data_IF_373159921549
#
_entry.id   IF_373159921549
#
_cell.length_a   1.000
_cell.length_b   1.000
_cell.length_c   1.000
_cell.angle_alpha   90.00
_cell.angle_beta   90.00
_cell.angle_gamma   90.00
#
_symmetry.space_group_name_H-M   'P 1'
#
loop_
_entity.id
_entity.type
_entity.pdbx_description
1 polymer ?
#
# COMPACT_ATOMS: atom_id res chain seq x y z
N UNK A 1 -27.66 -20.81 -11.76
CA UNK A 1 -27.09 -19.18 -11.35
C UNK A 1 -26.74 -19.19 -9.90
N UNK A 2 -28.48 -19.44 -9.52
CA UNK A 2 -28.29 -18.96 -7.72
C UNK A 2 -27.45 -20.12 -6.70
N UNK A 3 -27.29 -21.50 -7.33
CA UNK A 3 -26.19 -21.90 -7.16
C UNK A 3 -24.49 -22.04 -7.35
N UNK A 4 -24.57 -21.27 -8.10
CA UNK A 4 -23.09 -20.37 -8.52
C UNK A 4 -22.75 -19.70 -7.44
N UNK A 5 -23.42 -18.95 -7.51
CA UNK A 5 -23.17 -17.61 -6.46
C UNK A 5 -23.18 -18.22 -4.78
N UNK A 6 -23.96 -19.51 -4.16
CA UNK A 6 -23.63 -19.45 -3.41
C UNK A 6 -22.31 -20.68 -2.94
N UNK A 7 -21.83 -21.04 -4.29
CA UNK A 7 -20.33 -21.91 -4.12
C UNK A 7 -19.81 -21.10 -3.93
N UNK A 8 -19.82 -19.84 -4.94
CA UNK A 8 -18.68 -18.84 -4.96
C UNK A 8 -18.90 -17.92 -3.55
N UNK A 9 -19.82 -17.65 -2.63
CA UNK A 9 -19.58 -16.90 -1.68
C UNK A 9 -19.08 -18.28 -0.57
N UNK A 10 -19.48 -19.16 -0.47
CA UNK A 10 -18.91 -20.68 0.53
C UNK A 10 -17.71 -20.17 0.29
N UNK A 11 -16.69 -20.06 -0.71
CA UNK A 11 -15.60 -20.45 -1.28
C UNK A 11 -14.68 -19.39 -0.72
N UNK A 12 -15.54 -18.06 -0.85
CA UNK A 12 -15.21 -16.44 -0.22
C UNK A 12 -15.11 -16.38 1.39
N UNK A 13 -15.59 -17.37 1.61
CA UNK A 13 -15.97 -17.37 3.62
C UNK A 13 -14.84 -18.40 4.32
N UNK A 14 -14.60 -19.84 3.13
CA UNK A 14 -13.30 -20.28 3.28
C UNK A 14 -12.45 -19.91 3.84
N UNK A 15 -11.78 -19.03 2.48
CA UNK A 15 -10.59 -18.55 2.28
C UNK A 15 -10.67 -17.62 3.41
N UNK A 16 -11.34 -16.38 3.40
CA UNK A 16 -11.47 -15.65 4.93
C UNK A 16 -11.29 -16.45 6.40
N UNK A 17 -11.45 -17.37 6.47
CA UNK A 17 -11.34 -18.34 7.36
C UNK A 17 -9.99 -19.01 7.57
N UNK A 18 -9.62 -19.43 6.76
CA UNK A 18 -8.13 -19.94 6.21
C UNK A 18 -6.63 -19.02 6.54
N UNK A 19 -7.44 -17.79 5.54
CA UNK A 19 -6.21 -16.50 5.76
C UNK A 19 -6.15 -15.59 7.15
N UNK A 20 -7.29 -15.97 8.50
CA UNK A 20 -7.41 -15.42 9.60
C UNK A 20 -7.37 -16.51 10.42
N UNK A 21 -6.71 -17.42 10.12
CA UNK A 21 -6.97 -18.54 11.41
C UNK A 21 -6.78 -18.11 12.95
N UNK A 22 -5.85 -16.76 13.20
CA UNK A 22 -5.96 -16.29 14.28
C UNK A 22 -6.07 -15.20 14.94
N UNK A 23 -7.36 -14.94 15.19
CA UNK A 23 -7.71 -13.64 15.74
C UNK A 23 -6.46 -12.65 16.31
N UNK A 24 -6.23 -11.74 15.12
CA UNK A 24 -5.44 -10.58 15.57
C UNK A 24 -6.29 -9.59 16.05
N UNK A 25 -4.96 -9.23 17.25
CA UNK A 25 -5.64 -7.70 18.03
C UNK A 25 -6.42 -6.78 16.69
N UNK A 26 -7.09 -6.38 17.50
CA UNK A 26 -8.18 -5.22 17.19
C UNK A 26 -7.19 -4.01 17.19
N UNK A 27 -6.33 -3.60 17.86
CA UNK A 27 -5.07 -2.73 17.87
C UNK A 27 -4.65 -2.41 16.97
N UNK A 28 -4.45 -0.61 16.79
CA UNK A 28 -3.28 -0.53 15.76
C UNK A 28 -1.82 -0.76 16.07
N UNK A 29 -1.12 -0.89 15.52
CA UNK A 29 -0.09 -0.99 15.56
C UNK A 29 0.94 -0.69 14.15
N UNK A 30 2.25 0.30 15.08
CA UNK A 30 3.04 0.62 13.25
C UNK A 30 3.48 -0.84 13.42
N UNK A 31 3.96 -0.90 11.72
CA UNK A 31 4.83 -1.97 11.56
C UNK A 31 5.66 -2.01 10.42
N UNK A 32 7.07 -2.24 10.28
CA UNK A 32 7.96 -1.88 9.10
C UNK A 32 6.76 -1.97 7.59
N UNK A 33 5.71 -2.70 7.32
CA UNK A 33 4.85 -2.70 6.12
C UNK A 33 4.13 -1.55 6.25
N UNK A 34 3.81 -0.55 7.73
CA UNK A 34 3.37 0.42 7.14
C UNK A 34 3.73 1.90 7.58
N UNK A 35 4.65 1.57 8.15
CA UNK A 35 5.71 2.83 8.21
C UNK A 35 5.99 3.88 7.40
N UNK A 36 6.28 3.03 6.48
CA UNK A 36 6.19 4.83 4.78
C UNK A 36 4.94 5.27 4.19
N UNK A 37 3.78 4.73 5.11
CA UNK A 37 2.33 5.28 4.73
C UNK A 37 2.30 6.84 5.34
N UNK A 38 1.50 7.88 4.63
CA UNK A 38 1.46 8.92 4.90
C UNK A 38 0.95 8.69 6.18
N UNK A 39 1.55 9.84 7.00
CA UNK A 39 1.75 10.06 8.70
C UNK A 39 -0.02 10.25 9.20
N UNK A 40 -1.30 11.02 7.97
CA UNK A 40 -2.08 11.34 8.35
C UNK A 40 -3.29 10.35 8.43
N UNK A 41 -2.50 9.26 7.38
CA UNK A 41 -3.61 7.81 6.62
C UNK A 41 -3.39 7.32 8.08
N UNK A 42 -1.74 6.94 8.56
CA UNK A 42 -1.81 6.51 9.84
C UNK A 42 -2.53 6.82 10.89
N UNK A 43 -3.02 8.31 11.32
CA UNK A 43 -3.26 8.98 12.21
C UNK A 43 -4.74 8.24 12.45
N UNK A 44 -5.90 8.33 11.64
CA UNK A 44 -6.74 7.52 11.08
C UNK A 44 -7.05 6.27 11.49
N UNK A 45 -5.89 5.86 11.05
CA UNK A 45 -6.01 4.19 10.69
C UNK A 45 -5.38 3.73 12.73
N UNK A 46 -4.74 4.70 13.57
CA UNK A 46 -5.13 4.46 14.77
C UNK A 46 -6.13 5.05 15.10
N UNK A 47 -7.02 5.66 14.85
CA UNK A 47 -8.39 6.50 15.44
C UNK A 47 -9.77 5.34 15.27
N UNK A 48 -9.49 4.19 14.33
CA UNK A 48 -10.77 3.56 13.85
C UNK A 48 -10.68 2.08 14.61
N UNK A 49 -11.30 2.16 15.53
CA UNK A 49 -11.72 0.84 15.84
C UNK A 49 -11.85 -0.38 15.00
N UNK A 50 -12.16 0.18 13.78
CA UNK A 50 -12.42 -1.00 12.80
C UNK A 50 -11.60 -0.81 11.25
N UNK A 51 -10.47 -0.52 11.82
CA UNK A 51 -9.56 -0.34 10.91
C UNK A 51 -8.95 -1.57 10.35
N UNK A 52 -9.50 -2.74 11.07
CA UNK A 52 -9.44 -3.86 10.89
C UNK A 52 -10.56 -4.94 10.27
N UNK A 53 -11.21 -4.11 9.77
CA UNK A 53 -12.64 -4.58 8.82
C UNK A 53 -11.88 -6.02 8.30
N UNK A 54 -13.31 -7.15 8.51
CA UNK A 54 -13.14 -8.19 7.49
C UNK A 54 -12.42 -7.80 5.98
N UNK A 55 -11.58 -8.36 5.31
CA UNK A 55 -11.04 -8.14 4.11
C UNK A 55 -12.33 -9.14 3.48
N UNK A 56 -13.03 -8.51 2.38
CA UNK A 56 -14.03 -8.99 1.29
C UNK A 56 -13.05 -10.69 1.10
N UNK A 57 -13.84 -10.88 0.19
CA UNK A 57 -13.74 -12.59 -0.27
C UNK A 57 -12.68 -11.84 -1.22
N UNK A 58 -12.85 -11.52 -2.60
CA UNK A 58 -12.15 -10.67 -3.21
C UNK A 58 -10.75 -10.10 -3.08
N UNK A 59 -10.46 -9.60 -2.20
CA UNK A 59 -9.26 -9.04 -1.55
C UNK A 59 -8.72 -10.24 -0.98
N UNK A 60 -8.72 -11.18 -0.28
CA UNK A 60 -8.43 -12.05 0.52
C UNK A 60 -7.95 -13.19 -0.80
N UNK A 61 -8.61 -13.11 -1.93
CA UNK A 61 -7.83 -14.00 -2.99
C UNK A 61 -6.93 -13.05 -3.12
N UNK A 62 -6.92 -11.71 -3.54
CA UNK A 62 -5.65 -11.18 -4.45
C UNK A 62 -4.33 -11.36 -3.39
N UNK A 63 -4.27 -11.35 -2.05
CA UNK A 63 -3.76 -11.46 -0.78
C UNK A 63 -2.77 -13.12 -1.02
N UNK A 64 -3.71 -13.96 -1.19
CA UNK A 64 -3.26 -15.57 -1.59
C UNK A 64 -2.76 -15.01 -2.23
N UNK A 65 -2.94 -14.41 -3.86
CA UNK A 65 -2.03 -14.53 -5.16
C UNK A 65 -0.89 -14.01 -4.75
N UNK A 66 -1.06 -13.13 -4.20
CA UNK A 66 0.50 -12.36 -3.84
C UNK A 66 1.46 -13.51 -3.31
N UNK A 67 1.05 -14.27 -2.05
CA UNK A 67 1.99 -14.94 -1.29
C UNK A 67 2.18 -16.24 -2.22
N UNK A 68 1.32 -17.01 -3.28
CA UNK A 68 2.20 -17.90 -3.98
C UNK A 68 2.94 -17.64 -5.04
N UNK A 69 2.86 -16.16 -6.09
CA UNK A 69 3.42 -15.59 -6.56
C UNK A 69 4.73 -15.49 -6.14
N UNK A 70 5.12 -14.70 -4.78
CA UNK A 70 6.33 -14.47 -4.01
C UNK A 70 6.86 -16.35 -3.78
N UNK A 71 6.44 -17.22 -3.73
CA UNK A 71 6.93 -18.21 -3.77
C UNK A 71 7.72 -19.21 -4.48
N UNK A 72 6.60 -18.69 -5.86
CA UNK A 72 6.80 -18.96 -7.45
C UNK A 72 8.16 -18.45 -7.55
N UNK A 73 8.40 -16.80 -7.52
CA UNK A 73 9.52 -16.37 -8.05
C UNK A 73 10.81 -16.50 -6.89
N UNK A 74 10.68 -16.83 -5.89
CA UNK A 74 11.84 -17.37 -4.95
C UNK A 74 12.51 -18.45 -5.29
N UNK A 75 11.46 -19.45 -5.75
CA UNK A 75 11.60 -21.10 -6.17
C UNK A 75 12.49 -20.91 -7.81
N UNK A 76 12.09 -19.71 -8.33
CA UNK A 76 13.00 -19.99 -9.86
C UNK A 76 14.01 -19.15 -9.54
N UNK A 77 14.06 -18.27 -8.12
CA UNK A 77 15.67 -17.32 -8.01
C UNK A 77 16.63 -19.14 -7.46
N UNK A 78 16.21 -19.81 -6.65
CA UNK A 78 17.28 -20.94 -6.08
C UNK A 78 17.16 -21.95 -7.55
N UNK A 79 16.10 -22.35 -8.49
CA UNK A 79 16.48 -22.70 -9.82
C UNK A 79 17.74 -22.28 -10.35
N UNK A 80 18.04 -20.52 -10.44
CA UNK A 80 19.14 -19.94 -10.69
C UNK A 80 20.26 -19.73 -10.20
N UNK A 81 20.54 -21.04 -9.78
CA UNK A 81 21.54 -21.09 -8.42
C UNK A 81 22.12 -19.82 -7.33
N UNK A 82 20.91 -19.16 -7.16
CA UNK A 82 20.90 -18.24 -6.39
C UNK A 82 20.80 -18.51 -4.69
N UNK A 83 21.50 -18.17 -3.84
CA UNK A 83 21.34 -18.47 -2.43
C UNK A 83 20.21 -17.36 -2.12
N UNK A 84 19.23 -17.88 -1.60
CA UNK A 84 17.77 -17.70 -0.28
C UNK A 84 17.80 -18.21 0.94
N UNK A 85 17.99 -17.26 1.68
CA UNK A 85 18.29 -16.97 3.26
C UNK A 85 17.27 -16.22 3.64
N UNK A 86 16.96 -16.25 5.07
CA UNK A 86 16.18 -15.45 5.70
C UNK A 86 14.69 -15.16 5.59
N UNK A 87 14.37 -16.43 5.29
CA UNK A 87 12.65 -15.79 4.62
C UNK A 87 11.37 -15.86 5.95
N UNK A 88 10.78 -14.89 5.60
CA UNK A 88 10.32 -14.30 6.75
C UNK A 88 10.53 -13.92 8.25
N UNK A 89 11.99 -13.69 8.11
CA UNK A 89 12.46 -12.99 9.09
C UNK A 89 12.27 -12.09 10.15
N UNK A 90 11.96 -12.20 11.05
CA UNK A 90 11.84 -10.58 12.08
C UNK A 90 12.71 -9.86 12.33
N UNK A 91 12.20 -8.90 12.07
CA UNK A 91 13.47 -7.90 12.53
C UNK A 91 12.64 -6.73 12.90
N UNK A 92 13.38 -5.81 13.73
CA UNK A 92 12.67 -4.79 14.69
C UNK A 92 14.54 -3.31 14.52
N UNK A 93 13.14 -2.27 14.15
CA UNK A 93 13.78 -0.68 14.67
C UNK A 93 13.30 0.13 15.09
N UNK A 94 13.92 0.33 16.11
CA UNK A 94 13.33 1.38 17.29
C UNK A 94 11.61 0.68 17.99
N UNK A 95 11.45 -0.60 17.96
CA UNK A 95 10.59 -1.17 18.58
C UNK A 95 9.51 -1.47 17.80
N UNK A 96 9.98 -0.98 16.05
CA UNK A 96 8.73 -1.13 15.31
C UNK A 96 9.32 -2.71 14.57
N UNK A 97 8.10 -3.74 15.20
CA UNK A 97 8.35 -5.63 14.35
C UNK A 97 8.42 -5.10 12.46
N UNK A 98 8.68 -6.25 11.93
CA UNK A 98 8.64 -6.49 10.64
C UNK A 98 9.07 -7.70 10.29
N UNK A 99 8.35 -8.59 9.30
CA UNK A 99 9.12 -9.56 8.42
C UNK A 99 9.49 -9.20 7.22
N UNK A 100 11.26 -8.98 7.14
CA UNK A 100 11.57 -9.24 5.60
C UNK A 100 11.16 -10.08 5.10
N UNK A 101 11.01 -10.33 3.93
CA UNK A 101 10.73 -11.45 2.56
C UNK A 101 11.88 -12.28 2.46
N UNK A 102 12.98 -12.11 1.96
CA UNK A 102 14.34 -12.73 2.15
C UNK A 102 15.64 -11.86 2.02
N UNK A 103 16.80 -12.72 1.99
CA UNK A 103 17.94 -12.67 1.54
C UNK A 103 18.22 -12.67 0.00
N UNK A 104 18.58 -12.23 -0.70
CA UNK A 104 19.02 -13.01 -1.79
C UNK A 104 20.65 -12.71 -2.00
N UNK A 105 21.23 -13.80 -2.09
CA UNK A 105 23.12 -13.06 -1.76
C UNK A 105 23.36 -12.53 -1.06
N UNK A 106 22.85 -12.80 0.29
CA UNK A 106 23.23 -11.54 0.99
C UNK A 106 22.36 -10.27 1.47
N UNK A 107 22.08 -9.72 0.41
CA UNK A 107 21.42 -8.67 0.26
C UNK A 107 19.61 -8.98 0.67
N UNK A 108 19.20 -7.57 0.94
CA UNK A 108 17.68 -7.36 1.55
C UNK A 108 16.83 -7.14 0.44
N UNK A 109 15.88 -8.55 -0.18
CA UNK A 109 15.01 -8.49 -1.01
C UNK A 109 13.83 -8.62 -0.29
N UNK A 110 12.72 -7.44 -1.01
CA UNK A 110 11.26 -7.30 -0.71
C UNK A 110 10.45 -7.75 -2.29
N UNK A 111 10.09 -8.91 -1.82
CA UNK A 111 9.09 -9.11 -3.52
C UNK A 111 7.97 -8.80 -3.53
N UNK A 112 7.66 -8.35 -4.28
CA UNK A 112 6.39 -7.40 -4.89
C UNK A 112 5.68 -8.26 -6.59
N UNK A 113 4.37 -8.81 -5.43
CA UNK A 113 3.78 -9.03 -7.55
C UNK A 113 3.41 -7.05 -7.74
N UNK A 114 2.92 -7.30 -8.62
CA UNK A 114 2.19 -5.52 -9.51
C UNK A 114 1.62 -6.15 -10.22
N UNK A 115 0.65 -4.91 -10.87
CA UNK A 115 -0.21 -4.75 -12.03
C UNK A 115 1.00 -4.36 -13.09
N UNK A 116 0.45 -4.29 -13.97
CA UNK A 116 1.35 -3.48 -15.25
C UNK A 116 1.91 -1.83 -14.81
N UNK A 117 0.67 -1.36 -14.25
CA UNK A 117 1.10 0.26 -13.83
C UNK A 117 2.46 0.31 -12.87
N UNK A 118 1.95 -0.48 -11.38
CA UNK A 118 2.89 -0.74 -11.08
C UNK A 118 4.45 -1.52 -11.62
N UNK A 119 4.09 -2.10 -11.73
CA UNK A 119 5.70 -2.98 -12.64
C UNK A 119 6.37 -1.91 -13.14
N UNK A 120 5.69 -0.87 -14.18
CA UNK A 120 6.61 0.06 -14.94
C UNK A 120 7.14 0.94 -13.85
N UNK A 121 6.67 1.31 -13.16
CA UNK A 121 7.48 2.20 -11.88
C UNK A 121 8.75 1.83 -11.17
N UNK A 122 8.42 0.15 -10.93
CA UNK A 122 9.82 -0.21 -10.53
C UNK A 122 10.93 -0.06 -11.49
N UNK A 123 10.46 -0.47 -13.11
CA UNK A 123 11.36 -1.30 -14.03
C UNK A 123 12.00 0.09 -14.56
N UNK A 124 11.12 1.67 -14.68
CA UNK A 124 11.60 2.49 -15.17
C UNK A 124 12.40 3.67 -13.60
N UNK A 125 12.68 2.86 -12.48
CA UNK A 125 13.21 3.35 -11.09
C UNK A 125 12.61 4.68 -10.86
N UNK A 126 10.96 4.74 -11.01
CA UNK A 126 10.49 6.20 -10.53
C UNK A 126 9.09 5.77 -9.43
N UNK A 127 9.78 4.83 -9.03
CA UNK A 127 8.71 4.44 -7.31
C UNK A 127 8.68 5.77 -6.48
N UNK A 128 10.39 6.44 -5.82
CA UNK A 128 10.49 7.16 -5.79
C UNK A 128 9.32 8.87 -5.96
N UNK A 129 8.71 8.94 -6.86
CA UNK A 129 7.70 10.14 -7.72
C UNK A 129 6.59 9.40 -7.51
N UNK A 130 5.92 8.64 -7.12
CA UNK A 130 4.56 7.95 -6.53
C UNK A 130 4.67 6.75 -5.61
N UNK A 131 5.03 6.70 -4.74
CA UNK A 131 5.04 5.31 -3.23
C UNK A 131 4.12 5.92 -2.50
N UNK A 132 2.43 5.69 -3.11
CA UNK A 132 1.37 5.97 -2.28
C UNK A 132 1.22 4.75 -0.60
N UNK A 133 2.22 3.63 -0.81
CA UNK A 133 2.09 2.18 0.06
C UNK A 133 3.45 2.11 0.70
N UNK A 134 4.27 3.34 0.40
CA UNK A 134 5.67 3.33 1.85
C UNK A 134 5.96 2.00 1.50
N UNK A 135 6.88 1.57 0.11
CA UNK A 135 7.40 0.44 -0.06
C UNK A 135 9.24 0.94 0.39
N UNK A 136 9.48 2.02 -0.34
CA UNK A 136 10.82 2.57 -0.12
C UNK A 136 11.25 2.52 1.78
N UNK A 137 10.10 3.10 2.42
CA UNK A 137 9.66 3.30 3.80
C UNK A 137 10.49 1.53 4.26
N UNK A 138 9.43 0.82 3.68
CA UNK A 138 9.65 -0.41 4.08
C UNK A 138 10.36 -1.00 3.89
N UNK A 139 11.13 -1.31 2.69
CA UNK A 139 12.68 -1.64 2.64
C UNK A 139 13.85 -0.90 3.49
N UNK A 140 13.36 0.55 3.41
CA UNK A 140 14.58 1.41 4.30
C UNK A 140 14.78 0.89 5.76
N UNK A 141 14.07 0.44 6.42
CA UNK A 141 13.29 -0.94 7.66
C UNK A 141 14.26 -1.44 7.94
N UNK A 142 13.84 -2.34 6.56
CA UNK A 142 14.80 -3.86 6.74
C UNK A 142 15.90 -3.59 6.42
N UNK A 143 16.39 -3.01 5.82
CA UNK A 143 18.01 -2.42 5.97
C UNK A 143 18.45 -1.83 6.87
N UNK A 144 17.98 -0.75 7.52
CA UNK A 144 18.39 -0.47 9.00
C UNK A 144 18.12 -1.24 10.15
N UNK A 145 17.52 -2.51 9.79
CA UNK A 145 17.43 -3.77 11.11
C UNK A 145 18.63 -4.41 10.76
N UNK A 146 19.30 -5.03 8.91
CA UNK A 146 20.26 -5.75 8.60
C UNK A 146 21.70 -4.73 8.75
N UNK A 147 21.46 -3.56 9.27
CA UNK A 147 22.84 -2.90 8.68
C UNK A 147 23.35 -2.93 7.25
N UNK A 148 22.55 -2.81 6.43
CA UNK A 148 22.53 -2.81 4.62
C UNK A 148 22.43 -1.78 4.35
N UNK A 149 22.27 -0.97 2.87
CA UNK A 149 21.67 -0.28 2.33
C UNK A 149 21.75 -1.00 0.72
N UNK A 150 22.13 -1.43 0.49
CA UNK A 150 21.84 -2.50 -0.82
C UNK A 150 20.74 -3.35 -1.42
N UNK A 151 19.33 -2.83 -0.72
CA UNK A 151 18.22 -3.75 -0.70
C UNK A 151 17.44 -3.21 -1.55
N UNK A 152 16.79 -4.30 -2.34
CA UNK A 152 16.19 -4.28 -3.83
C UNK A 152 14.39 -4.71 -3.03
N UNK A 153 13.95 -4.14 -4.27
CA UNK A 153 12.76 -4.78 -4.92
C UNK A 153 12.77 -6.19 -6.22
N UNK A 154 12.12 -7.58 -5.95
CA UNK A 154 12.35 -8.35 -7.06
C UNK A 154 11.10 -8.33 -7.12
N UNK A 155 10.72 -7.82 -8.67
CA UNK A 155 9.31 -7.24 -9.32
C UNK A 155 8.56 -8.54 -9.94
N UNK A 156 7.52 -9.15 -10.06
CA UNK A 156 6.43 -9.79 -10.96
C UNK A 156 5.51 -9.32 -11.06
N UNK A 157 5.28 -8.81 -12.45
CA UNK A 157 4.25 -8.22 -13.23
C UNK A 157 3.34 -9.27 -13.46
N UNK A 158 1.95 -9.61 -12.31
CA UNK A 158 1.45 -10.86 -12.69
C UNK A 158 0.15 -10.54 -14.12
N UNK A 159 0.07 -9.80 -15.04
CA UNK A 159 -0.60 -9.45 -15.99
C UNK A 159 0.25 -9.93 -16.84
N UNK A 160 2.00 -9.98 -16.91
CA UNK A 160 2.44 -10.71 -18.39
C UNK A 160 3.60 -11.30 -17.93
N UNK A 161 3.86 -11.59 -16.95
CA UNK A 161 4.57 -12.41 -15.82
C UNK A 161 6.03 -12.59 -16.24
N UNK A 162 6.28 -10.90 -16.51
CA UNK A 162 7.77 -10.12 -16.26
C UNK A 162 8.41 -9.73 -14.74
N UNK A 163 9.59 -9.86 -15.08
CA UNK A 163 10.23 -9.59 -13.84
C UNK A 163 11.19 -8.94 -14.16
N UNK A 164 11.17 -7.92 -13.04
CA UNK A 164 12.32 -6.79 -12.87
C UNK A 164 13.02 -6.87 -11.54
N UNK A 165 14.14 -6.35 -11.31
CA UNK A 165 14.88 -5.91 -10.01
C UNK A 165 15.28 -4.23 -10.09
N UNK A 166 14.64 -3.99 -9.21
CA UNK A 166 14.83 -2.01 -8.91
C UNK A 166 15.34 -1.85 -7.58
N UNK A 167 17.01 -1.40 -7.73
CA UNK A 167 16.91 -1.19 -6.64
C UNK A 167 17.44 0.16 -6.40
N UNK A 168 16.80 0.85 -5.30
CA UNK A 168 16.37 2.39 -5.31
C UNK A 168 17.80 3.16 -4.48
N UNK A 169 18.02 4.33 -4.97
CA UNK A 169 18.73 5.35 -4.83
C UNK A 169 18.81 5.49 -3.30
N UNK A 170 19.63 5.73 -2.40
CA UNK A 170 20.06 5.62 -1.00
C UNK A 170 19.28 7.39 -0.53
N UNK A 171 18.99 8.00 -1.51
CA UNK A 171 18.65 9.58 -1.53
C UNK A 171 16.72 9.57 -1.10
N UNK A 172 16.68 8.23 -2.29
CA UNK A 172 14.94 8.18 -2.25
C UNK A 172 14.67 7.21 -1.10
N UNK A 173 15.53 7.06 -0.23
CA UNK A 173 15.04 5.91 0.62
C UNK A 173 14.81 7.05 1.92
N UNK A 174 14.16 7.25 3.14
CA UNK A 174 13.68 8.05 4.08
C UNK A 174 14.85 7.36 4.98
N UNK A 175 14.96 8.74 6.11
CA UNK A 175 15.81 8.38 6.82
C UNK A 175 14.68 7.40 8.67
N UNK A 176 14.72 6.32 8.38
CA UNK A 176 13.89 5.42 9.20
C UNK A 176 13.94 5.75 10.65
N UNK A 177 14.69 5.87 11.09
CA UNK A 177 14.74 5.89 12.24
C UNK A 177 14.33 7.54 13.09
N UNK A 178 14.60 8.53 11.83
CA UNK A 178 13.80 9.64 12.13
C UNK A 178 12.35 9.55 11.51
N UNK A 179 11.84 8.83 10.72
CA UNK A 179 10.91 8.64 10.00
C UNK A 179 9.91 8.10 11.30
N UNK A 180 10.42 7.01 11.94
CA UNK A 180 9.95 6.17 12.79
C UNK A 180 9.68 6.98 14.30
N UNK A 181 10.47 7.63 14.64
CA UNK A 181 10.89 8.80 15.79
C UNK A 181 9.68 9.79 15.68
N UNK A 182 9.42 10.32 14.42
CA UNK A 182 8.66 11.51 14.08
C UNK A 182 7.12 10.72 14.31
N UNK A 183 6.93 9.60 13.56
CA UNK A 183 5.54 8.62 13.73
C UNK A 183 5.23 8.33 15.22
N UNK A 184 5.88 7.98 16.03
CA UNK A 184 5.66 7.49 17.06
C UNK A 184 5.43 8.62 18.02
N UNK A 185 6.00 10.24 18.00
CA UNK A 185 5.97 11.16 18.56
C UNK A 185 4.59 12.10 18.31
N UNK A 186 4.07 11.57 17.05
CA UNK A 186 3.06 12.37 15.98
C UNK A 186 1.56 11.48 15.96
N UNK A 187 1.95 10.54 15.93
CA UNK A 187 0.17 9.71 15.84
C UNK A 187 -0.33 9.74 17.63
N UNK A 188 0.27 10.18 18.34
CA UNK A 188 -0.68 10.25 19.62
C UNK A 188 -0.97 11.29 20.03
N UNK A 189 -1.06 12.57 19.17
CA UNK A 189 -1.12 14.05 19.04
C UNK A 189 -2.56 14.38 18.52
N UNK A 190 -3.14 14.86 19.46
CA UNK A 190 -4.73 14.95 19.00
C UNK A 190 -4.65 15.71 17.25
N UNK A 191 -3.99 16.97 17.56
CA UNK A 191 -3.81 17.21 16.41
C UNK A 191 -3.47 16.64 15.38
N UNK A 192 -4.94 16.54 13.99
CA UNK A 192 -4.32 15.61 13.17
C UNK A 192 -3.46 16.51 12.09
N UNK A 193 -2.42 15.47 11.67
CA UNK A 193 -0.77 15.76 10.66
C UNK A 193 -2.33 16.27 9.06
N UNK A 194 -0.83 17.02 8.62
CA UNK A 194 -1.37 17.91 6.92
C UNK A 194 -1.88 16.90 6.28
N UNK A 195 -2.57 17.26 5.53
CA UNK A 195 -2.64 16.57 4.26
C UNK A 195 -1.98 15.57 3.14
N UNK A 196 -1.77 14.72 3.08
CA UNK A 196 -0.65 13.97 2.66
C UNK A 196 -0.61 14.18 1.12
N UNK A 197 -1.67 14.95 0.77
CA UNK A 197 -1.17 15.37 -0.96
C UNK A 197 -1.92 16.43 -1.43
N UNK A 198 -1.05 17.32 -1.98
CA UNK A 198 -1.83 18.57 -2.59
C UNK A 198 -3.60 18.30 -3.45
N UNK A 199 -4.64 18.66 -3.75
CA UNK A 199 -5.06 18.16 -5.38
C UNK A 199 -4.78 18.44 -6.53
N UNK A 200 -5.04 17.85 -7.64
CA UNK A 200 -4.27 18.09 -8.50
C UNK A 200 -5.34 18.70 -9.51
N UNK A 201 -4.80 19.62 -10.57
CA UNK A 201 -6.01 19.74 -11.59
C UNK A 201 -6.78 18.76 -12.53
N UNK A 202 -8.39 19.07 -12.65
CA UNK A 202 -8.92 17.95 -13.43
C UNK A 202 -9.50 18.58 -14.39
N UNK A 203 -8.97 18.45 -15.70
CA UNK A 203 -8.77 19.16 -17.32
C UNK A 203 -8.30 20.79 -16.97
N UNK A 204 -8.85 21.17 -17.62
CA UNK A 204 -8.57 23.14 -17.97
C UNK A 204 -9.61 23.82 -17.39
N UNK A 205 -10.69 23.49 -17.00
CA UNK A 205 -11.88 23.97 -16.43
C UNK A 205 -12.02 24.75 -14.93
N UNK A 206 -10.72 24.32 -14.14
CA UNK A 206 -11.01 25.52 -12.86
C UNK A 206 -11.04 24.33 -11.71
N UNK A 207 -11.50 22.98 -11.92
CA UNK A 207 -11.80 21.57 -11.38
C UNK A 207 -10.51 21.12 -10.43
N UNK A 208 -11.00 20.31 -9.45
CA UNK A 208 -9.77 20.31 -8.79
C UNK A 208 -10.13 18.82 -8.31
N UNK A 209 -9.34 17.57 -8.21
CA UNK A 209 -9.25 16.63 -7.73
C UNK A 209 -8.48 15.54 -7.02
N UNK A 210 -8.93 14.69 -6.01
CA UNK A 210 -8.13 13.91 -5.35
C UNK A 210 -6.39 13.15 -6.24
N UNK A 211 -5.37 13.45 -5.94
CA UNK A 211 -4.55 12.70 -6.42
C UNK A 211 -4.36 11.07 -6.02
N UNK A 212 -3.50 10.61 -6.83
CA UNK A 212 -4.03 8.88 -7.05
C UNK A 212 -4.05 8.52 -5.39
N UNK A 213 -2.78 8.91 -5.06
CA UNK A 213 -2.39 8.47 -3.42
C UNK A 213 -3.34 8.82 -2.40
N UNK A 214 -4.30 9.39 -3.06
CA UNK A 214 -5.49 9.94 -2.05
C UNK A 214 -7.15 9.13 -2.31
N UNK A 215 -7.11 8.33 -3.89
CA UNK A 215 -8.23 7.48 -4.10
C UNK A 215 -8.33 6.32 -3.72
N UNK A 216 -7.40 5.66 -3.52
CA UNK A 216 -7.64 4.46 -2.34
C UNK A 216 -7.44 4.68 -1.34
N UNK A 217 -7.38 5.57 -0.34
CA UNK A 217 -7.58 5.64 0.87
C UNK A 217 -8.92 5.62 1.67
N UNK A 218 -8.89 5.02 2.57
CA UNK A 218 -10.13 4.36 3.23
C UNK A 218 -11.08 5.82 3.71
N UNK A 219 -10.22 6.63 4.02
CA UNK A 219 -10.54 7.78 5.10
C UNK A 219 -10.64 9.11 4.07
N UNK A 220 -10.80 8.94 3.01
CA UNK A 220 -10.47 9.92 1.73
C UNK A 220 -12.08 10.78 1.90
N UNK A 221 -13.11 10.55 2.16
CA UNK A 221 -14.13 11.75 2.79
C UNK A 221 -14.09 12.40 4.10
N UNK A 222 -13.62 11.55 4.45
CA UNK A 222 -13.50 12.18 6.23
C UNK A 222 -12.06 13.26 6.21
N UNK A 223 -11.46 13.11 5.42
CA UNK A 223 -10.02 13.73 5.27
C UNK A 223 -10.12 14.75 4.55
N UNK A 224 -11.23 14.66 3.69
CA UNK A 224 -11.96 16.10 2.57
C UNK A 224 -12.86 16.69 3.02
N UNK A 225 -13.73 16.41 4.03
CA UNK A 225 -15.00 17.11 4.58
C UNK A 225 -14.96 18.31 4.35
N UNK A 226 -13.59 19.43 4.20
CA UNK A 226 -13.46 20.35 3.86
C UNK A 226 -13.99 20.84 2.47
N UNK A 227 -13.82 20.12 1.74
CA UNK A 227 -13.65 20.38 0.46
C UNK A 227 -15.06 20.67 -0.52
N UNK A 228 -15.15 21.55 -1.56
CA UNK A 228 -16.15 21.84 -1.82
C UNK A 228 -17.58 22.56 -0.66
N UNK A 229 -16.38 23.94 0.12
CA UNK A 229 -16.89 24.41 0.75
C UNK A 229 -17.98 24.08 1.68
N UNK A 230 -16.87 23.03 2.17
CA UNK A 230 -17.75 21.94 3.56
C UNK A 230 -18.84 21.45 3.65
N UNK A 231 -19.04 21.04 2.01
CA UNK A 231 -19.92 19.83 1.29
C UNK A 231 -19.92 18.51 1.37
N UNK A 232 -17.47 18.53 1.21
CA UNK A 232 -17.00 17.07 0.80
C UNK A 232 -16.57 16.44 -0.39
N UNK A 233 -16.20 16.02 -0.49
CA UNK A 233 -16.05 15.14 -2.02
C UNK A 233 -17.17 15.30 -2.25
N UNK A 234 -17.23 15.78 -4.14
CA UNK A 234 -17.59 15.19 -4.69
C UNK A 234 -17.42 14.20 -5.61
N UNK A 235 -18.72 12.85 -5.98
CA UNK A 235 -17.78 12.17 -6.94
C UNK A 235 -18.46 11.73 -8.20
N UNK A 236 -17.76 11.64 -9.16
CA UNK A 236 -18.57 11.53 -10.64
C UNK A 236 -18.14 10.66 -11.07
N UNK A 237 -19.00 9.78 -12.03
CA UNK A 237 -18.21 8.40 -12.84
C UNK A 237 -17.96 8.78 -14.24
N UNK A 238 -16.75 8.90 -14.58
CA UNK A 238 -16.40 9.00 -15.53
C UNK A 238 -16.65 7.61 -16.56
N UNK A 239 -15.83 7.54 -17.67
CA UNK A 239 -16.03 6.27 -18.75
C UNK A 239 -14.32 5.57 -18.06
N UNK A 240 -13.34 5.94 -17.56
CA UNK A 240 -12.42 5.33 -16.70
C UNK A 240 -12.44 5.28 -15.69
N UNK A 241 -13.67 5.61 -14.52
CA UNK A 241 -13.68 5.01 -13.13
C UNK A 241 -14.17 6.46 -12.43
N UNK A 242 -14.45 6.34 -11.41
CA UNK A 242 -15.13 6.70 -10.36
C UNK A 242 -13.74 8.44 -9.79
N UNK A 243 -14.13 9.47 -10.18
CA UNK A 243 -13.27 10.78 -10.08
C UNK A 243 -13.76 11.54 -8.27
N UNK A 244 -13.05 11.88 -7.69
CA UNK A 244 -13.59 12.52 -6.78
C UNK A 244 -13.03 13.65 -6.51
N UNK A 245 -13.58 14.94 -6.74
CA UNK A 245 -13.55 16.55 -6.90
C UNK A 245 -13.71 16.91 -5.39
N UNK A 246 -12.20 18.01 -5.04
CA UNK A 246 -11.74 18.61 -4.08
C UNK A 246 -12.71 19.83 -3.91
N UNK A 247 -12.60 20.38 -5.71
CA UNK A 247 -13.47 21.48 -6.02
C UNK A 247 -14.28 21.54 -7.40
N UNK A 248 -15.02 22.35 -7.49
CA UNK A 248 -16.22 22.21 -8.71
C UNK A 248 -15.86 23.57 -8.96
N UNK A 249 -15.31 23.91 -10.22
CA UNK A 249 -15.41 25.36 -11.00
C UNK A 249 -16.70 25.24 -11.92
N UNK A 250 -16.38 24.14 -12.56
CA UNK A 250 -17.36 23.34 -13.51
C UNK A 250 -18.13 22.83 -13.45
N UNK A 251 -19.68 22.50 -13.70
CA UNK A 251 -20.30 21.35 -13.41
C UNK A 251 -19.65 20.41 -14.65
N UNK A 252 -19.55 18.68 -14.19
CA UNK A 252 -18.91 17.84 -15.27
C UNK A 252 -20.32 17.60 -15.69
N UNK A 253 -19.88 17.32 -16.83
CA UNK A 253 -21.36 16.85 -17.99
C UNK A 253 -21.22 14.78 -17.91
N UNK A 254 -21.48 14.22 -16.78
CA UNK A 254 -21.58 12.87 -16.30
C UNK A 254 -22.19 12.94 -15.18
N UNK A 255 -22.31 11.57 -14.77
CA UNK A 255 -23.60 11.27 -13.73
C UNK A 255 -22.43 11.35 -12.46
N UNK A 256 -23.21 12.00 -11.01
CA UNK A 256 -22.72 12.58 -9.87
C UNK A 256 -23.50 11.43 -8.70
N UNK A 257 -22.57 10.82 -8.10
CA UNK A 257 -23.23 9.95 -6.90
C UNK A 257 -23.17 10.16 -6.03
N UNK A 258 -24.41 10.39 -5.31
CA UNK A 258 -24.55 10.57 -3.87
C UNK A 258 -24.24 10.20 -3.08
#
# INVERSE_FOLDING_TARGET
EKEIDKTIEGMREALKTWANPVPRDSNFSLRMSNIGKPARQLWYEKRDDNSRRDVNGPTQIKFLYGHLLEEIVLMLVRMADYSVTDEQKEVQVNGILGHMDCKINGEVVDVKTASKFAFNKFEQGRLAQDDPFGYLGQLAGYEAAENTNNGGFLVLNKESGELCLHIPDDLDKPNIKNTISNLVNNLDLDTMPDKCYSPVSEGKKGNFKLPKGCMWCKYKFDCHSDSNDGKGLRTFKYSNGLTYLTHVEVEPNVEELI
#
